data_IF_047207910926
#
_entry.id   IF_047207910926
#
_cell.length_a   1.000
_cell.length_b   1.000
_cell.length_c   1.000
_cell.angle_alpha   90.00
_cell.angle_beta   90.00
_cell.angle_gamma   90.00
#
_symmetry.space_group_name_H-M   'P 1'
#
loop_
_entity.id
_entity.type
_entity.pdbx_description
1 polymer ?
#
# COMPACT_ATOMS: atom_id res chain seq x y z
N UNK A 1 4.92 3.01 0.71
CA UNK A 1 3.83 2.62 0.88
C UNK A 1 2.32 1.96 2.08
N UNK A 2 1.53 2.65 2.49
CA UNK A 2 0.89 2.28 3.05
C UNK A 2 -0.07 1.03 2.72
N UNK A 3 -0.07 0.23 3.55
CA UNK A 3 -0.95 -0.97 4.08
C UNK A 3 -2.43 -0.89 4.01
N UNK A 4 -2.84 -0.01 4.80
CA UNK A 4 -3.86 0.28 4.95
C UNK A 4 -4.40 0.79 6.37
N UNK A 5 -5.56 1.45 6.60
CA UNK A 5 -5.68 1.68 7.95
C UNK A 5 -5.86 0.87 9.16
N UNK A 6 -4.60 0.79 9.93
CA UNK A 6 -3.94 -0.03 11.04
C UNK A 6 -5.16 0.31 12.39
N UNK A 7 -5.31 -0.83 13.39
CA UNK A 7 -5.77 -0.43 14.66
C UNK A 7 -7.26 -1.70 14.76
N UNK A 8 -7.78 -1.51 15.78
CA UNK A 8 -9.25 -2.28 15.73
C UNK A 8 -10.66 -1.85 15.40
N UNK A 9 -11.56 -2.67 14.72
CA UNK A 9 -12.13 -2.08 13.97
C UNK A 9 -12.06 -1.76 12.38
N UNK A 10 -10.62 -2.53 11.63
CA UNK A 10 -10.54 -1.94 10.42
C UNK A 10 -10.82 -2.81 9.56
N UNK A 11 -11.41 -2.50 8.19
CA UNK A 11 -12.31 -3.69 7.54
C UNK A 11 -11.39 -4.44 6.62
N UNK A 12 -10.07 -4.09 6.34
CA UNK A 12 -9.50 -4.52 5.60
C UNK A 12 -8.84 -5.74 5.86
N UNK A 13 -8.45 -5.48 7.08
CA UNK A 13 -7.45 -7.17 7.88
C UNK A 13 -6.66 -7.20 6.88
N UNK A 14 -6.28 -8.78 6.88
CA UNK A 14 -5.26 -9.80 6.28
C UNK A 14 -5.08 -9.24 4.52
N UNK A 15 -6.09 -8.55 4.00
CA UNK A 15 -5.64 -8.16 2.43
C UNK A 15 -5.23 -6.68 2.29
N UNK A 16 -4.85 -5.67 3.54
CA UNK A 16 -3.76 -5.05 3.48
C UNK A 16 -1.79 -5.13 2.55
N UNK A 17 -1.52 -6.22 2.71
CA UNK A 17 -0.67 -6.76 2.02
C UNK A 17 -0.76 -6.75 0.53
N UNK A 18 -1.83 -7.34 0.45
CA UNK A 18 -2.52 -7.26 -1.60
C UNK A 18 -2.40 -5.87 -1.39
N UNK A 19 -3.45 -4.77 -0.71
CA UNK A 19 -3.28 -3.57 -1.15
C UNK A 19 -2.32 -2.82 -1.65
N UNK A 20 -1.00 -2.87 -0.37
CA UNK A 20 -0.09 -2.51 -0.69
C UNK A 20 0.49 -2.76 -1.91
N UNK A 21 0.67 -4.27 -1.90
CA UNK A 21 1.41 -4.81 -3.31
C UNK A 21 0.81 -4.23 -4.75
N UNK A 22 -1.04 -4.26 -5.21
CA UNK A 22 -1.52 -3.62 -5.95
C UNK A 22 -1.25 -2.04 -5.81
N UNK A 23 -0.91 -1.22 -5.20
CA UNK A 23 -0.64 -0.07 -4.89
C UNK A 23 0.80 -0.18 -5.46
N UNK A 24 2.15 -0.72 -5.10
CA UNK A 24 3.13 -0.45 -6.25
C UNK A 24 3.61 -1.47 -7.10
N UNK A 25 2.72 -2.45 -7.83
CA UNK A 25 2.76 -2.67 -8.88
C UNK A 25 1.97 -1.56 -10.15
N UNK A 26 1.14 -0.95 -10.03
CA UNK A 26 0.49 0.29 -10.38
C UNK A 26 1.25 1.23 -11.08
N UNK A 27 2.31 1.37 -9.44
CA UNK A 27 3.16 2.33 -9.38
C UNK A 27 4.76 2.16 -10.14
N UNK A 28 4.95 0.94 -9.92
CA UNK A 28 6.15 0.28 -10.95
C UNK A 28 6.31 0.06 -12.02
N UNK A 29 4.76 -0.31 -12.47
CA UNK A 29 4.35 -0.16 -14.20
C UNK A 29 4.40 1.23 -14.76
N UNK A 30 4.30 1.86 -14.30
CA UNK A 30 4.13 3.05 -14.73
C UNK A 30 5.20 4.03 -14.92
N UNK A 31 6.07 3.56 -13.55
CA UNK A 31 7.68 4.01 -13.73
C UNK A 31 8.58 3.67 -14.33
N UNK A 32 8.28 2.29 -14.51
CA UNK A 32 8.88 1.20 -15.51
C UNK A 32 10.03 0.56 -14.12
N UNK A 33 9.58 0.53 -13.34
CA UNK A 33 10.44 0.04 -12.40
C UNK A 33 10.45 -1.67 -12.12
N UNK A 34 11.20 -2.38 -11.48
CA UNK A 34 11.17 -3.76 -11.25
C UNK A 34 10.76 -3.97 -9.93
N UNK A 35 10.46 -5.13 -9.57
CA UNK A 35 10.50 -5.77 -8.19
C UNK A 35 10.91 -6.88 -8.07
N UNK A 36 12.10 -6.99 -6.72
CA UNK A 36 13.13 -7.75 -6.97
C UNK A 36 12.67 -8.38 -5.18
N UNK A 37 12.25 -9.64 -4.94
CA UNK A 37 12.26 -10.32 -3.85
C UNK A 37 13.64 -10.95 -3.46
N UNK A 38 13.83 -11.03 -2.19
CA UNK A 38 14.62 -11.89 -2.19
C UNK A 38 14.35 -13.49 -1.69
N UNK A 39 15.53 -14.13 -0.59
CA UNK A 39 15.03 -15.96 -0.10
C UNK A 39 13.94 -15.43 0.58
N UNK A 40 13.20 -16.44 1.39
CA UNK A 40 12.43 -16.39 1.78
C UNK A 40 13.11 -16.66 3.13
N UNK A 41 13.52 -15.71 4.54
CA UNK A 41 14.73 -16.57 5.82
C UNK A 41 12.93 -16.71 6.71
N UNK A 42 11.99 -16.74 6.38
CA UNK A 42 11.36 -17.09 7.86
C UNK A 42 10.17 -18.30 7.52
N UNK A 43 10.14 -19.57 8.22
CA UNK A 43 9.33 -20.24 8.48
C UNK A 43 7.84 -19.87 9.14
N UNK A 44 6.75 -20.05 8.35
CA UNK A 44 5.27 -19.78 9.14
C UNK A 44 4.86 -20.78 9.28
N UNK A 45 5.18 -21.20 10.54
CA UNK A 45 4.04 -22.23 11.43
C UNK A 45 2.59 -21.76 11.15
N UNK A 46 1.39 -22.80 10.41
CA UNK A 46 0.13 -22.00 10.37
C UNK A 46 -0.73 -21.95 11.84
N UNK A 47 -0.95 -20.98 12.60
CA UNK A 47 -1.38 -21.04 13.86
C UNK A 47 -2.98 -19.95 13.59
N UNK A 48 -3.56 -21.07 12.20
CA UNK A 48 -4.87 -19.75 11.86
C UNK A 48 -6.21 -20.42 12.25
N UNK A 49 -7.24 -20.17 12.65
CA UNK A 49 -8.50 -20.52 12.68
C UNK A 49 -9.25 -19.96 11.25
N UNK A 50 -10.35 -21.01 10.35
CA UNK A 50 -10.85 -20.59 9.00
C UNK A 50 -11.77 -19.86 9.32
N UNK A 51 -12.64 -20.26 9.87
CA UNK A 51 -13.85 -19.89 10.63
C UNK A 51 -13.91 -18.37 11.05
N UNK A 52 -12.66 -18.28 12.26
CA UNK A 52 -12.80 -17.06 12.53
C UNK A 52 -12.18 -15.96 11.86
N UNK A 53 -11.43 -15.93 10.95
CA UNK A 53 -11.16 -15.38 9.80
C UNK A 53 -11.91 -15.13 8.56
N UNK A 54 -12.76 -15.72 8.18
CA UNK A 54 -13.89 -15.65 7.42
C UNK A 54 -14.80 -14.53 8.45
N UNK A 55 -15.18 -14.99 9.17
CA UNK A 55 -15.94 -13.41 9.64
C UNK A 55 -15.03 -12.17 10.07
N UNK A 56 -14.41 -12.33 10.02
CA UNK A 56 -13.38 -10.97 10.03
C UNK A 56 -12.80 -10.49 8.59
N UNK A 57 -12.84 -11.28 7.51
CA UNK A 57 -12.38 -11.12 5.91
C UNK A 57 -13.42 -10.92 5.44
N UNK A 58 -14.86 -11.13 5.50
CA UNK A 58 -16.19 -11.35 4.56
C UNK A 58 -16.52 -10.27 3.36
N UNK A 59 -15.93 -8.73 4.53
CA UNK A 59 -16.34 -7.35 4.02
C UNK A 59 -15.22 -7.68 2.50
N UNK A 60 -13.71 -7.77 3.07
CA UNK A 60 -12.59 -7.64 2.09
C UNK A 60 -12.78 -8.71 0.82
N UNK A 61 -13.63 -10.01 1.01
CA UNK A 61 -14.02 -10.52 -0.08
C UNK A 61 -15.07 -10.10 -0.96
N UNK A 62 -15.90 -9.73 -0.31
CA UNK A 62 -16.90 -8.76 -1.45
C UNK A 62 -16.19 -7.24 -1.97
N UNK A 63 -15.19 -6.83 -1.28
CA UNK A 63 -14.73 -5.52 -1.75
C UNK A 63 -14.02 -5.75 -3.05
N UNK A 64 -13.39 -6.81 -3.29
CA UNK A 64 -12.28 -7.49 -3.99
C UNK A 64 -12.98 -7.51 -5.95
N UNK A 65 -14.37 -7.72 -5.65
CA UNK A 65 -15.00 -7.58 -6.76
C UNK A 65 -14.90 -6.44 -7.64
N UNK A 66 -14.69 -5.09 -6.59
CA UNK A 66 -14.38 -3.91 -7.32
C UNK A 66 -13.09 -3.55 -7.33
N UNK A 67 -12.35 -4.18 -6.16
CA UNK A 67 -10.79 -3.43 -6.21
C UNK A 67 -10.20 -3.79 -7.00
N UNK A 68 -10.33 -5.02 -7.37
CA UNK A 68 -9.29 -5.67 -8.36
C UNK A 68 -9.52 -5.03 -9.48
N UNK A 69 -10.58 -5.04 -10.10
CA UNK A 69 -10.91 -4.14 -11.83
C UNK A 69 -10.43 -3.13 -11.96
N UNK A 70 -11.13 -2.18 -10.36
CA UNK A 70 -9.58 -0.82 -10.18
C UNK A 70 -8.68 -1.08 -10.39
N UNK A 71 -8.45 -1.64 -10.15
CA UNK A 71 -6.47 -2.04 -9.91
C UNK A 71 -5.90 -2.40 -11.41
N UNK A 72 -6.77 -3.18 -11.71
CA UNK A 72 -6.48 -3.59 -13.02
C UNK A 72 -6.53 -2.37 -14.27
N UNK A 73 -7.73 -1.59 -13.81
CA UNK A 73 -7.61 -0.61 -15.10
C UNK A 73 -7.06 1.00 -14.72
N UNK A 74 -6.46 0.97 -13.88
CA UNK A 74 -5.55 2.02 -12.97
C UNK A 74 -4.78 2.47 -13.68
N UNK A 75 -4.82 3.89 -14.29
CA UNK A 75 -3.63 4.05 -15.30
C UNK A 75 -3.50 5.79 -14.87
N UNK A 76 -1.88 5.99 -14.71
CA UNK A 76 -1.11 7.46 -13.40
C UNK A 76 -0.97 8.24 -15.09
N UNK A 77 -1.24 9.62 -15.07
CA UNK A 77 -1.17 10.59 -15.81
C UNK A 77 0.72 11.05 -16.12
N UNK A 78 0.70 11.19 -16.96
CA UNK A 78 2.47 10.97 -17.28
C UNK A 78 3.23 12.00 -16.49
N UNK A 79 2.84 12.73 -16.44
CA UNK A 79 3.16 13.70 -15.06
C UNK A 79 3.31 13.67 -14.00
N UNK A 80 3.07 12.31 -13.83
CA UNK A 80 3.45 11.58 -12.36
C UNK A 80 5.13 11.00 -12.27
N UNK A 81 5.63 11.38 -12.35
CA UNK A 81 7.08 11.20 -12.61
C UNK A 81 8.05 10.76 -11.08
N UNK A 82 7.14 10.42 -10.01
CA UNK A 82 7.88 10.31 -8.83
C UNK A 82 6.79 9.71 -8.01
N UNK A 83 7.44 8.53 -7.33
CA UNK A 83 6.36 7.53 -6.19
C UNK A 83 5.83 8.25 -5.67
N UNK A 84 5.78 9.33 -4.97
CA UNK A 84 5.39 10.04 -3.87
C UNK A 84 3.95 11.12 -4.77
N UNK A 85 4.01 11.27 -6.23
CA UNK A 85 3.07 12.03 -6.92
C UNK A 85 2.13 10.80 -7.38
N UNK A 86 2.49 9.42 -8.02
CA UNK A 86 2.16 8.74 -8.52
C UNK A 86 1.51 7.96 -6.96
N UNK A 87 0.96 7.81 -5.89
CA UNK A 87 0.98 7.65 -4.99
C UNK A 87 -0.24 8.83 -4.46
N UNK A 88 -0.16 10.02 -4.62
CA UNK A 88 -1.22 11.09 -4.30
C UNK A 88 -2.16 10.90 -5.51
N UNK A 89 -1.65 10.29 -6.78
CA UNK A 89 -3.01 10.93 -7.70
C UNK A 89 -3.40 9.49 -7.40
N UNK A 90 -3.08 8.23 -7.42
CA UNK A 90 -3.63 7.24 -7.07
C UNK A 90 -4.51 7.22 -5.82
N UNK A 91 -4.64 7.94 -4.63
CA UNK A 91 -5.01 8.29 -3.54
C UNK A 91 -6.83 9.10 -3.93
N UNK A 92 -6.40 9.49 -4.92
CA UNK A 92 -7.41 10.50 -5.58
C UNK A 92 -8.70 9.58 -6.21
N UNK A 93 -7.64 8.66 -7.39
CA UNK A 93 -8.49 7.95 -8.12
C UNK A 93 -9.05 6.56 -6.90
N UNK A 94 -8.63 6.03 -5.81
CA UNK A 94 -9.12 5.29 -5.03
C UNK A 94 -10.47 6.49 -4.33
N UNK A 95 -10.30 7.19 -3.57
CA UNK A 95 -11.38 8.49 -2.83
C UNK A 95 -12.24 8.18 -4.44
N UNK A 96 -12.41 8.45 -5.39
CA UNK A 96 -13.29 8.91 -6.78
C UNK A 96 -14.38 7.51 -6.99
N UNK A 97 -13.19 6.71 -7.07
CA UNK A 97 -13.69 5.37 -7.30
C UNK A 97 -14.00 3.95 -6.53
N UNK A 98 -13.16 3.55 -5.29
CA UNK A 98 -13.95 2.70 -4.04
C UNK A 98 -14.45 3.54 -3.23
N UNK A 99 -14.32 5.09 -2.83
CA UNK A 99 -15.00 5.86 -2.35
C UNK A 99 -16.82 5.63 -2.26
N UNK A 100 -17.55 5.47 -2.98
CA UNK A 100 -18.99 5.06 -3.58
C UNK A 100 -19.35 3.68 -2.86
N UNK A 101 -18.24 2.63 -2.66
CA UNK A 101 -18.34 1.46 -2.31
C UNK A 101 -17.95 1.20 -0.84
N UNK A 102 -17.36 1.88 -0.48
CA UNK A 102 -17.44 2.09 1.34
C UNK A 102 -16.85 3.85 1.59
N UNK A 103 -17.28 4.30 2.90
CA UNK A 103 -16.47 5.31 3.39
C UNK A 103 -14.93 5.29 3.94
N UNK A 104 -14.90 3.86 4.20
CA UNK A 104 -13.13 3.43 4.58
C UNK A 104 -12.46 3.55 3.23
N UNK A 105 -12.52 3.90 2.30
CA UNK A 105 -11.67 4.01 0.82
C UNK A 105 -11.55 5.77 1.20
N UNK A 106 -12.67 6.46 1.35
CA UNK A 106 -12.13 7.87 1.46
C UNK A 106 -11.65 8.17 2.59
N UNK A 107 -11.70 7.54 3.46
CA UNK A 107 -10.43 7.38 4.81
C UNK A 107 -9.03 7.21 4.49
N UNK A 108 -9.39 5.86 3.88
CA UNK A 108 -8.09 5.54 3.71
C UNK A 108 -7.33 6.15 2.25
N UNK A 109 -7.97 6.30 1.65
CA UNK A 109 -7.16 7.57 0.47
C UNK A 109 -6.61 9.29 1.24
N UNK A 110 -7.38 9.71 2.47
CA UNK A 110 -6.16 10.40 3.26
C UNK A 110 -5.64 10.04 3.72
N UNK A 111 -5.55 8.76 4.52
CA UNK A 111 -4.11 8.60 5.20
C UNK A 111 -3.12 8.06 3.63
N UNK A 112 -3.62 7.48 3.02
CA UNK A 112 -2.57 7.81 2.00
C UNK A 112 -1.82 8.84 1.60
N UNK A 113 -2.43 9.77 1.45
CA UNK A 113 -1.58 11.46 1.77
C UNK A 113 -1.10 12.05 2.61
N UNK A 114 -1.80 11.65 3.60
CA UNK A 114 -0.83 11.76 5.34
C UNK A 114 0.85 10.82 5.38
N UNK A 115 0.24 9.60 4.86
CA UNK A 115 1.94 8.95 5.07
C UNK A 115 3.00 9.56 3.94
N UNK A 116 2.63 10.06 2.62
CA UNK A 116 3.71 10.83 1.75
C UNK A 116 4.26 12.10 2.56
N UNK A 117 3.16 12.90 3.31
CA UNK A 117 3.12 14.31 3.76
C UNK A 117 4.59 13.73 4.98
N UNK A 118 4.39 12.85 6.29
CA UNK A 118 5.01 12.29 6.90
C UNK A 118 6.29 11.76 6.38
N UNK A 119 6.21 11.14 5.64
CA UNK A 119 7.17 10.24 4.89
C UNK A 119 8.48 11.67 4.55
N UNK A 120 7.72 12.75 3.53
CA UNK A 120 8.33 13.85 3.33
C UNK A 120 9.09 14.48 4.46
N UNK A 121 8.25 14.40 5.52
CA UNK A 121 8.72 16.02 6.56
C UNK A 121 9.76 15.23 7.19
N UNK A 122 10.04 13.77 7.29
CA UNK A 122 10.73 13.13 8.03
C UNK A 122 12.16 13.02 7.09
N UNK A 123 12.07 12.91 5.89
CA UNK A 123 12.92 12.83 4.94
C UNK A 123 13.76 14.50 4.52
N UNK A 124 13.12 15.45 4.61
CA UNK A 124 13.61 16.67 4.38
C UNK A 124 14.52 17.42 5.91
N UNK A 125 14.00 16.90 6.43
CA UNK A 125 15.04 17.06 7.69
C UNK A 125 16.04 16.29 7.81
N UNK A 126 16.08 15.44 6.66
CA UNK A 126 17.45 14.90 6.77
C UNK A 126 18.52 15.20 5.46
N UNK A 127 18.25 16.42 5.65
CA UNK A 127 20.11 16.99 4.52
C UNK A 127 20.91 17.74 5.59
N UNK A 128 20.78 17.34 6.54
CA UNK A 128 21.69 17.69 7.65
C UNK A 128 23.00 16.42 8.23
N UNK A 129 22.06 15.16 7.88
CA UNK A 129 22.89 13.89 8.32
C UNK A 129 22.92 12.61 7.41
N UNK A 130 23.39 12.60 6.34
CA UNK A 130 24.10 11.24 5.57
C UNK A 130 25.32 11.11 5.96
N UNK A 131 26.35 11.22 6.40
CA UNK A 131 27.46 10.80 6.49
C UNK A 131 27.94 9.79 7.41
N UNK A 132 27.03 8.55 7.53
CA UNK A 132 27.54 6.82 8.10
C UNK A 132 27.32 5.80 6.97
N UNK A 133 29.07 4.96 6.83
CA UNK A 133 28.83 4.16 5.73
C UNK A 133 27.85 2.70 6.05
N UNK A 134 27.44 2.35 5.05
CA UNK A 134 26.56 1.06 5.33
C UNK A 134 27.17 0.42 6.02
N UNK A 135 27.22 -0.52 7.04
CA UNK A 135 27.81 -1.55 7.81
C UNK A 135 28.09 -2.88 7.19
N UNK A 136 29.29 -3.40 6.91
CA UNK A 136 30.12 -4.09 5.78
C UNK A 136 29.36 -5.75 6.34
N UNK A 137 28.52 -6.36 5.47
CA UNK A 137 28.03 -7.78 5.57
C UNK A 137 29.35 -8.79 6.05
N UNK A 138 28.61 -9.23 7.13
CA UNK A 138 29.65 -9.94 7.97
C UNK A 138 29.49 -11.58 6.87
N UNK A 139 30.48 -12.07 6.82
CA UNK A 139 30.82 -13.34 6.08
C UNK A 139 30.32 -14.52 6.42
#
# INVERSE_FOLDING_TARGET
MYFGLMGDGQPIGRYDDMWAGWCIKVICDHLGLGVKTGLPYIWHSKASNPFVNLKKEYKGIFWQEEIIPFFQSATLPKDCTSVQKCYIELSKQVKEKLGPVDPYFNKLGDAMVTWIEAWDELNNSSEEVFSKPNGAAAK
#
